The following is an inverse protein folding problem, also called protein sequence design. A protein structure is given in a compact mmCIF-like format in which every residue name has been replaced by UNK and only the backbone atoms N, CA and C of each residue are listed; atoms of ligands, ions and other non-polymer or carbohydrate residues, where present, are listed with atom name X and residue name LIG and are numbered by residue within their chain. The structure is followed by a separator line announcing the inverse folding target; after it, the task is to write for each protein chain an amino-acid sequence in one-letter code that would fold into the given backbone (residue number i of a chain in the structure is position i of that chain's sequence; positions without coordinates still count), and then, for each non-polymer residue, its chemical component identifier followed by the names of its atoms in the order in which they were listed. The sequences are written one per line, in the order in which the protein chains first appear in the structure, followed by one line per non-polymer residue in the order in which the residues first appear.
data_IF_914647654221
#
_entry.id   IF_914647654221
#
_cell.length_a   1.000
_cell.length_b   1.000
_cell.length_c   1.000
_cell.angle_alpha   90.00
_cell.angle_beta   90.00
_cell.angle_gamma   90.00
#
_symmetry.space_group_name_H-M   'P 1'
#
loop_
_entity.id
_entity.type
_entity.pdbx_description
1 polymer ?
#
# COMPACT_ATOMS: atom_id res chain seq x y z
N UNK A 1 19.79 20.52 1.09
CA UNK A 1 19.37 19.57 1.99
C UNK A 1 18.93 18.23 1.40
N UNK A 2 19.45 17.05 1.51
CA UNK A 2 19.21 15.22 0.82
C UNK A 2 17.89 15.51 1.24
N UNK A 3 16.99 15.35 0.76
CA UNK A 3 15.73 14.75 1.08
C UNK A 3 15.70 13.24 1.35
N UNK A 4 15.84 12.70 2.11
CA UNK A 4 15.73 11.20 2.66
C UNK A 4 14.40 10.54 2.96
N UNK A 5 13.48 9.66 1.81
CA UNK A 5 12.76 8.95 1.97
C UNK A 5 12.91 8.04 2.76
N UNK A 6 12.15 7.65 3.41
CA UNK A 6 11.80 6.31 4.46
C UNK A 6 10.77 5.47 4.19
N UNK A 7 11.31 4.12 3.95
CA UNK A 7 10.38 3.29 3.93
C UNK A 7 10.24 2.20 5.06
N UNK A 8 9.05 2.13 5.57
CA UNK A 8 9.08 1.13 6.85
C UNK A 8 7.96 0.03 6.49
N UNK A 9 7.94 -1.33 6.25
CA UNK A 9 7.47 -2.24 6.49
C UNK A 9 6.32 -2.13 7.83
N UNK A 10 5.36 -2.43 7.71
CA UNK A 10 4.59 -1.93 9.12
C UNK A 10 4.19 -3.85 9.62
N UNK A 11 4.09 -4.01 10.94
CA UNK A 11 4.02 -5.19 11.67
C UNK A 11 2.50 -5.44 11.57
N UNK A 12 2.30 -7.09 11.50
CA UNK A 12 0.74 -6.82 12.01
C UNK A 12 0.16 -6.47 12.62
N UNK A 13 0.48 -6.11 13.78
CA UNK A 13 0.01 -5.51 15.18
C UNK A 13 0.04 -4.49 14.34
N UNK A 14 0.87 -3.21 14.18
CA UNK A 14 1.07 -1.91 13.70
C UNK A 14 -0.43 -1.75 12.69
N UNK A 15 -0.46 -2.71 11.95
CA UNK A 15 -1.77 -2.65 10.84
C UNK A 15 -3.12 -2.76 11.46
N UNK A 16 -3.01 -4.04 12.28
CA UNK A 16 -4.52 -4.07 13.37
C UNK A 16 -4.92 -2.50 14.25
N UNK A 17 -3.58 -2.42 14.42
CA UNK A 17 -3.63 -0.78 15.54
C UNK A 17 -4.42 0.14 14.14
N UNK A 18 -3.83 0.24 13.12
CA UNK A 18 -4.33 1.29 12.15
C UNK A 18 -5.98 1.12 11.63
N UNK A 19 -5.82 -0.07 11.05
CA UNK A 19 -7.38 -0.40 11.02
C UNK A 19 -8.55 0.05 11.72
N UNK A 20 -7.94 0.00 13.36
CA UNK A 20 -9.26 0.59 14.56
C UNK A 20 -9.63 2.01 13.79
N UNK A 21 -8.78 2.72 13.27
CA UNK A 21 -8.86 4.16 13.11
C UNK A 21 -9.98 4.16 11.98
N UNK A 22 -10.99 5.02 11.75
CA UNK A 22 -12.64 4.75 10.58
C UNK A 22 -11.90 5.56 9.28
N UNK A 23 -11.28 6.40 9.45
CA UNK A 23 -10.31 6.51 8.07
C UNK A 23 -9.36 5.36 7.68
N UNK A 24 -8.84 5.09 7.86
CA UNK A 24 -8.24 3.59 7.20
C UNK A 24 -8.54 2.49 7.28
N UNK A 25 -9.90 2.34 7.42
CA UNK A 25 -10.78 1.05 7.52
C UNK A 25 -11.34 1.24 6.15
N UNK A 26 -11.81 2.56 5.63
CA UNK A 26 -12.37 2.63 4.33
C UNK A 26 -12.12 2.07 3.19
N UNK A 27 -11.15 1.91 3.00
CA UNK A 27 -10.13 1.18 1.86
C UNK A 27 -9.58 -0.42 1.62
N UNK A 28 -10.12 -1.40 1.13
CA UNK A 28 -9.71 -3.03 1.01
C UNK A 28 -10.19 -3.63 -0.06
N UNK A 29 -9.12 -4.16 -0.70
CA UNK A 29 -8.72 -4.86 -1.41
C UNK A 29 -10.53 -5.96 -2.02
N UNK A 30 -10.82 -5.63 -2.86
CA UNK A 30 -12.14 -6.86 -3.19
C UNK A 30 -12.10 -7.77 -4.28
N UNK A 31 -11.06 -7.48 -5.37
CA UNK A 31 -11.44 -8.54 -6.39
C UNK A 31 -9.70 -8.32 -7.53
N UNK A 32 -9.42 -9.73 -7.26
CA UNK A 32 -8.20 -9.67 -8.55
C UNK A 32 -8.19 -9.16 -10.28
N UNK A 33 -8.52 -8.38 -10.84
CA UNK A 33 -8.20 -7.76 -12.33
C UNK A 33 -7.62 -8.79 -12.85
N UNK A 34 -6.50 -10.17 -12.26
CA UNK A 34 -6.39 -11.31 -13.51
C UNK A 34 -7.38 -12.00 -13.60
N UNK A 35 -7.61 -12.81 -12.56
CA UNK A 35 -8.01 -13.89 -12.10
C UNK A 35 -9.25 -13.71 -12.19
N UNK A 36 -10.16 -12.77 -11.56
CA UNK A 36 -11.44 -12.79 -11.12
C UNK A 36 -11.66 -13.40 -9.79
N UNK A 37 -10.71 -13.70 -8.66
CA UNK A 37 -10.56 -14.00 -7.48
C UNK A 37 -11.25 -13.39 -6.42
N UNK A 38 -11.84 -13.16 -5.61
CA UNK A 38 -12.57 -12.74 -4.45
C UNK A 38 -12.43 -13.38 -3.24
N UNK A 39 -12.46 -12.49 -2.13
CA UNK A 39 -12.07 -12.73 -0.74
C UNK A 39 -11.01 -11.85 -0.10
N UNK A 40 -10.56 -12.70 0.73
CA UNK A 40 -8.85 -11.94 1.63
C UNK A 40 -8.12 -12.25 0.85
N UNK A 41 -7.45 -10.92 0.53
CA UNK A 41 -6.38 -10.65 -0.21
C UNK A 41 -5.17 -10.83 1.48
N UNK A 42 -3.70 -10.99 0.86
CA UNK A 42 -2.56 -11.10 1.70
C UNK A 42 -2.31 -9.32 1.50
N UNK A 43 -2.02 -8.62 2.49
CA UNK A 43 -1.75 -7.30 2.31
C UNK A 43 -0.42 -7.66 3.10
N UNK A 44 0.21 -6.02 2.30
CA UNK A 44 1.55 -5.51 2.86
C UNK A 44 1.71 -4.15 3.40
N UNK A 45 1.89 -3.50 4.25
CA UNK A 45 1.60 -1.71 4.32
C UNK A 45 3.14 -1.41 4.78
N UNK A 46 3.39 -0.08 4.23
CA UNK A 46 4.56 0.69 4.57
C UNK A 46 4.24 1.79 5.06
N UNK A 47 4.82 2.15 5.90
CA UNK A 47 4.69 3.28 6.06
C UNK A 47 6.27 4.11 6.01
N UNK A 48 5.78 5.38 4.84
CA UNK A 48 6.19 6.33 4.49
C UNK A 48 6.91 8.13 5.05
N UNK A 49 8.06 8.48 5.03
CA UNK A 49 8.44 9.58 5.68
C UNK A 49 9.47 10.12 4.56
N UNK A 50 9.12 11.62 4.98
CA UNK A 50 10.04 12.85 3.95
C UNK A 50 9.17 12.68 2.38
N UNK A 51 8.44 11.57 1.82
CA UNK A 51 7.94 12.45 0.61
C UNK A 51 7.42 13.42 0.10
N UNK A 52 7.41 14.58 -0.49
CA UNK A 52 7.29 15.38 -1.12
C UNK A 52 6.20 16.06 -2.03
N UNK A 53 5.43 14.78 -2.28
CA UNK A 53 4.04 15.07 -3.38
C UNK A 53 4.70 15.38 -4.49
N UNK A 54 6.24 15.25 -5.11
CA UNK A 54 6.41 15.06 -6.37
C UNK A 54 6.33 14.29 -7.58
N UNK A 55 6.28 14.50 -8.87
CA UNK A 55 6.64 13.30 -9.60
C UNK A 55 7.55 12.80 -9.89
N UNK A 56 8.97 13.24 -9.13
CA UNK A 56 10.25 12.28 -9.19
C UNK A 56 10.29 12.08 -7.86
N UNK A 57 9.81 12.18 -6.89
CA UNK A 57 9.95 11.38 -5.75
C UNK A 57 8.89 9.90 -5.77
N UNK A 58 7.69 10.09 -6.44
CA UNK A 58 6.92 8.98 -6.82
C UNK A 58 7.65 7.86 -7.71
N UNK A 59 8.26 8.52 -8.73
CA UNK A 59 9.22 7.95 -9.60
C UNK A 59 10.58 7.02 -8.47
N UNK A 60 11.04 7.61 -7.91
CA UNK A 60 11.85 6.76 -7.23
C UNK A 60 11.59 6.11 -6.03
N UNK A 61 10.56 6.35 -5.46
CA UNK A 61 9.61 5.36 -4.56
C UNK A 61 9.31 3.66 -5.72
N UNK A 62 8.77 4.12 -6.69
CA UNK A 62 8.43 2.93 -7.59
C UNK A 62 9.51 2.12 -7.75
N UNK A 63 10.35 2.79 -8.15
CA UNK A 63 11.84 2.18 -8.73
C UNK A 63 12.36 1.42 -7.06
N UNK A 64 12.71 1.50 -5.83
CA UNK A 64 12.47 1.28 -4.81
C UNK A 64 11.64 0.30 -4.30
N UNK A 65 10.51 0.46 -4.63
CA UNK A 65 9.24 -0.71 -3.92
C UNK A 65 9.55 -1.80 -5.17
N UNK A 66 9.66 -1.82 -6.69
CA UNK A 66 10.05 -2.37 -7.20
C UNK A 66 11.31 -3.42 -6.83
N UNK A 67 12.33 -2.75 -6.82
CA UNK A 67 13.39 -3.55 -6.39
C UNK A 67 14.16 -3.92 -5.07
N UNK A 68 12.96 -3.31 -4.19
CA UNK A 68 13.58 -3.41 -3.07
C UNK A 68 12.33 -5.24 -2.16
N UNK A 69 11.53 -4.70 -2.88
CA UNK A 69 10.11 -5.29 -2.15
C UNK A 69 8.89 -6.06 -2.85
N UNK A 70 9.82 -5.95 -4.20
CA UNK A 70 9.06 -6.92 -5.19
C UNK A 70 7.68 -6.45 -5.90
N UNK A 71 7.53 -5.05 -5.13
CA UNK A 71 6.12 -4.48 -5.50
C UNK A 71 5.66 -3.87 -6.75
N UNK A 72 5.27 -3.83 -7.58
CA UNK A 72 4.46 -2.94 -8.62
C UNK A 72 3.46 -2.43 -8.65
N UNK A 73 2.38 -3.48 -8.02
CA UNK A 73 1.36 -2.92 -7.74
C UNK A 73 0.67 -2.03 -6.51
N UNK A 74 0.51 -1.20 -6.09
CA UNK A 74 0.02 -0.42 -5.10
C UNK A 74 -0.76 0.73 -4.95
N UNK A 75 -1.45 1.17 -3.96
CA UNK A 75 -2.21 2.50 -3.53
C UNK A 75 -1.21 3.06 -2.42
N UNK A 76 -1.82 4.38 -2.35
CA UNK A 76 -1.28 5.57 -1.82
C UNK A 76 -2.84 5.55 -0.68
N UNK A 77 -1.87 5.58 0.82
CA UNK A 77 -2.80 5.51 1.83
C UNK A 77 -2.81 6.94 2.77
N UNK A 78 -3.93 7.54 3.56
CA UNK A 78 -3.19 8.95 3.90
C UNK A 78 -4.02 8.20 5.60
N UNK A 79 -3.31 8.78 7.01
CA UNK A 79 -4.25 8.93 8.09
C UNK A 79 -3.33 10.29 8.90
N UNK A 80 -3.77 11.11 9.25
CA UNK A 80 -3.71 12.75 8.89
C UNK A 80 -2.29 12.89 8.07
N UNK A 81 -1.51 13.33 8.50
CA UNK A 81 -0.54 13.48 7.86
C UNK A 81 0.62 12.17 7.91
N UNK A 82 0.63 11.07 8.14
CA UNK A 82 1.19 9.85 7.68
C UNK A 82 0.56 9.34 6.35
N UNK A 83 1.53 8.96 5.82
CA UNK A 83 1.57 7.97 4.08
C UNK A 83 1.96 6.80 4.27
N UNK A 84 0.98 6.21 3.33
CA UNK A 84 1.20 4.96 3.72
C UNK A 84 1.39 3.85 2.19
N UNK A 85 1.96 3.09 1.49
CA UNK A 85 1.47 2.36 0.75
C UNK A 85 1.13 0.85 0.96
N UNK A 86 -0.23 0.47 0.39
CA UNK A 86 -0.72 -0.44 0.56
C UNK A 86 -0.73 -1.34 -0.50
N UNK A 87 0.29 -2.86 -0.64
CA UNK A 87 0.42 -3.72 -1.61
C UNK A 87 -0.93 -4.56 -1.17
N UNK A 88 -1.82 -4.84 -2.02
CA UNK A 88 -2.02 -6.21 -1.94
C UNK A 88 -1.60 -7.46 -2.84
N UNK A 89 -2.56 -8.80 -2.62
CA UNK A 89 -1.21 -9.53 -3.36
C UNK A 89 -3.16 -10.58 -3.19
N UNK A 90 -2.98 -11.34 -4.67
CA UNK A 90 -4.18 -12.22 -5.08
C UNK A 90 -3.42 -14.10 -4.08
N UNK A 91 -4.43 -14.60 -3.51
CA UNK A 91 -3.91 -15.37 -3.32
C UNK A 91 -3.83 -16.81 -3.93
N UNK A 92 -4.71 -16.68 -4.99
CA UNK A 92 -4.50 -17.47 -6.24
C UNK A 92 -3.38 -17.74 -7.38
N UNK A 93 -3.54 -15.98 -7.77
CA UNK A 93 -1.75 -16.16 -9.33
C UNK A 93 -1.30 -15.62 -8.61
N UNK A 94 -1.47 -14.51 -7.29
CA UNK A 94 0.09 -13.69 -6.96
C UNK A 94 0.34 -12.42 -7.56
N UNK A 95 -0.77 -12.28 -8.63
CA UNK A 95 -0.99 -11.11 -9.03
C UNK A 95 -1.24 -9.65 -8.12
N UNK A 96 -0.45 -8.49 -8.23
CA UNK A 96 -0.98 -7.28 -6.96
C UNK A 96 -1.91 -6.31 -8.33
N UNK A 97 -2.70 -6.56 -9.67
CA UNK A 97 -3.38 -6.20 -9.93
C UNK A 97 -5.17 -6.22 -9.22
N UNK A 98 -4.96 -5.22 -8.24
CA UNK A 98 -6.10 -5.35 -7.52
C UNK A 98 -6.89 -4.21 -7.27
N UNK A 99 -8.41 -4.49 -7.27
CA UNK A 99 -9.37 -3.39 -7.22
C UNK A 99 -9.58 -3.24 -5.44
N UNK A 100 -9.47 -1.88 -5.36
CA UNK A 100 -9.96 -1.45 -3.96
C UNK A 100 -11.37 -0.75 -4.17
N UNK A 101 -12.09 -1.20 -3.50
CA UNK A 101 -13.48 -0.62 -2.67
C UNK A 101 -12.78 0.38 -1.72
N UNK A 102 -13.98 1.53 -2.26
CA UNK A 102 -13.91 2.62 -1.02
C UNK A 102 -15.32 2.28 -0.33
N UNK A 103 -15.29 1.62 1.04
CA UNK A 103 -16.60 1.82 1.95
C UNK A 103 -16.87 3.33 2.29
N UNK A 104 -17.71 4.23 1.49
CA UNK A 104 -18.33 5.50 2.10
C UNK A 104 -19.49 4.88 2.87
#
# INVERSE_FOLDING_TARGET
MKNTIRIRELSDLEIEELEKRKGFKLIQPVECMDCGAKGTFQRRLFHIEGLKDDKSDKGILAIHMKRQYGIEGYIFRTDGYRTFIEAAFCPECKSMNIIFDLVI
#
